data_IF_303255417877
#
_entry.id   IF_303255417877
#
_cell.length_a   1.000
_cell.length_b   1.000
_cell.length_c   1.000
_cell.angle_alpha   90.00
_cell.angle_beta   90.00
_cell.angle_gamma   90.00
#
_symmetry.space_group_name_H-M   'P 1'
#
loop_
_entity.id
_entity.type
_entity.pdbx_description
1 polymer ?
#
# COMPACT_ATOMS: atom_id res chain seq x y z
N UNK A 1 19.27 -9.15 -3.23
CA UNK A 1 18.18 -8.50 -4.61
C UNK A 1 18.53 -7.66 -5.83
N UNK A 2 18.07 -7.79 -6.71
CA UNK A 2 18.24 -6.85 -7.99
C UNK A 2 17.85 -6.26 -8.39
N UNK A 3 18.64 -4.88 -8.32
CA UNK A 3 18.65 -3.68 -8.58
C UNK A 3 17.14 -2.85 -8.57
N UNK A 4 16.21 -2.08 -7.79
CA UNK A 4 15.29 -1.31 -8.27
C UNK A 4 14.63 -1.63 -9.61
N UNK A 5 13.87 -2.50 -9.82
CA UNK A 5 13.16 -2.26 -11.07
C UNK A 5 12.01 -1.37 -10.80
N UNK A 6 12.56 0.14 -12.48
CA UNK A 6 11.87 1.57 -12.45
C UNK A 6 9.85 0.88 -12.55
N UNK A 7 9.21 -0.15 -12.11
CA UNK A 7 7.51 -0.86 -12.23
C UNK A 7 7.09 -0.67 -11.49
N UNK A 8 7.96 -0.60 -10.16
CA UNK A 8 7.06 -0.90 -8.77
C UNK A 8 6.14 0.69 -8.56
N UNK A 9 5.21 0.99 -8.32
CA UNK A 9 4.14 1.76 -7.78
C UNK A 9 5.08 2.67 -6.34
N UNK A 10 4.69 1.74 -5.55
CA UNK A 10 5.42 1.58 -4.48
C UNK A 10 6.51 1.17 -4.34
N UNK A 11 7.43 1.51 -3.38
CA UNK A 11 8.59 0.86 -2.86
C UNK A 11 8.44 0.07 -2.02
N UNK A 12 7.29 0.52 -0.80
CA UNK A 12 6.95 -0.04 0.10
C UNK A 12 5.52 -0.06 0.91
N UNK A 13 4.53 -0.67 1.25
CA UNK A 13 3.52 0.05 2.19
C UNK A 13 3.38 -0.57 3.48
N UNK A 14 3.82 -0.17 4.86
CA UNK A 14 3.96 -0.38 5.89
C UNK A 14 2.73 -0.16 6.87
N UNK A 15 2.38 -0.80 7.93
CA UNK A 15 1.18 -1.12 8.77
C UNK A 15 1.87 -0.86 10.10
N UNK A 16 1.00 0.34 11.03
CA UNK A 16 1.03 -0.86 12.45
C UNK A 16 0.02 -1.44 13.08
N UNK A 17 0.16 -2.30 13.46
CA UNK A 17 -0.57 -3.54 14.07
C UNK A 17 -0.70 -3.35 15.19
N UNK A 18 -2.16 -3.93 15.78
CA UNK A 18 -2.25 -3.87 17.41
C UNK A 18 -1.69 -5.14 17.90
N UNK A 19 -1.40 -6.28 17.27
CA UNK A 19 -0.69 -7.43 17.90
C UNK A 19 -0.17 -7.73 16.31
N UNK A 20 1.19 -7.65 16.26
CA UNK A 20 2.20 -7.97 15.31
C UNK A 20 2.29 -9.74 15.09
N UNK A 21 2.08 -10.97 16.33
CA UNK A 21 1.88 -12.27 16.16
C UNK A 21 0.63 -12.48 15.71
N UNK A 22 -0.38 -11.48 15.93
CA UNK A 22 -1.71 -11.97 15.36
C UNK A 22 -1.67 -11.86 13.67
N UNK A 23 -0.95 -10.26 12.99
CA UNK A 23 -0.95 -10.15 11.92
C UNK A 23 -0.43 -10.84 11.31
N UNK A 24 1.44 -11.17 11.65
CA UNK A 24 1.98 -12.19 11.18
C UNK A 24 1.20 -13.45 10.54
N UNK A 25 0.66 -14.35 11.90
CA UNK A 25 -0.31 -15.22 11.69
C UNK A 25 -1.65 -15.57 10.35
N UNK A 26 -1.69 -14.01 10.20
CA UNK A 26 -2.83 -13.53 9.48
C UNK A 26 -2.60 -13.63 8.10
N UNK A 27 -1.52 -12.54 7.85
CA UNK A 27 -0.54 -12.15 6.47
C UNK A 27 0.48 -13.69 5.74
N UNK A 28 1.10 -14.45 6.78
CA UNK A 28 1.53 -15.49 6.30
C UNK A 28 0.82 -16.78 5.96
N UNK A 29 -0.51 -17.01 6.34
CA UNK A 29 -1.44 -17.61 5.90
C UNK A 29 -1.97 -17.82 4.71
N UNK A 30 -2.44 -16.23 4.58
CA UNK A 30 -3.33 -16.14 3.40
C UNK A 30 -2.43 -15.75 2.04
N UNK A 31 -1.10 -15.07 2.34
CA UNK A 31 -0.18 -14.69 1.45
C UNK A 31 0.48 -16.07 0.85
N UNK A 32 0.86 -17.16 1.59
CA UNK A 32 1.60 -18.17 0.98
C UNK A 32 0.61 -18.65 0.45
N UNK A 33 -0.75 -18.93 0.07
CA UNK A 33 -1.19 -19.31 -0.73
C UNK A 33 -0.96 -18.75 -2.44
N UNK A 34 -0.80 -17.29 -2.55
CA UNK A 34 -0.09 -16.48 -3.13
C UNK A 34 1.36 -16.85 -3.86
N UNK A 35 1.96 -17.66 -3.35
CA UNK A 35 3.45 -18.21 -3.72
C UNK A 35 4.55 -16.70 -2.64
N UNK A 36 3.83 -16.09 -2.00
CA UNK A 36 5.05 -14.98 -1.08
C UNK A 36 5.31 -15.63 0.20
N UNK A 37 6.46 -15.68 0.77
CA UNK A 37 7.01 -15.78 2.02
C UNK A 37 7.18 -14.53 2.28
N UNK A 38 7.75 -14.41 3.46
CA UNK A 38 8.28 -13.36 4.16
C UNK A 38 9.90 -13.26 4.08
N UNK A 39 10.62 -11.96 3.92
CA UNK A 39 11.73 -11.88 3.15
C UNK A 39 12.11 -11.36 4.95
N UNK A 40 11.91 -10.87 5.49
CA UNK A 40 12.17 -10.55 6.62
C UNK A 40 10.98 -10.69 7.91
N UNK A 41 11.44 -11.44 8.99
CA UNK A 41 10.70 -11.21 10.11
C UNK A 41 11.56 -11.56 11.53
N UNK A 42 11.34 -10.25 12.21
CA UNK A 42 11.54 -10.18 13.58
C UNK A 42 10.25 -9.95 14.33
N UNK A 43 10.89 -9.33 15.83
CA UNK A 43 10.19 -8.40 16.83
C UNK A 43 9.64 -7.03 16.60
N UNK A 44 9.85 -6.66 15.53
CA UNK A 44 9.91 -4.79 15.01
C UNK A 44 9.50 -5.02 13.80
N UNK A 45 9.63 -6.21 12.66
CA UNK A 45 9.11 -5.66 11.71
C UNK A 45 8.63 -7.35 11.10
N UNK A 46 8.09 -7.69 10.12
CA UNK A 46 7.50 -8.68 8.95
C UNK A 46 7.42 -7.97 7.95
N UNK A 47 8.01 -8.60 6.65
CA UNK A 47 8.25 -7.83 5.33
C UNK A 47 7.77 -8.63 4.64
N UNK A 48 6.92 -8.53 3.55
CA UNK A 48 6.74 -9.51 2.17
C UNK A 48 7.21 -8.64 1.24
N UNK A 49 7.66 -8.42 0.28
CA UNK A 49 8.31 -7.87 -0.90
C UNK A 49 8.07 -6.44 -0.98
N UNK A 50 6.57 -5.82 -0.93
CA UNK A 50 6.48 -4.53 -1.13
C UNK A 50 5.05 -4.60 0.22
N UNK A 51 5.11 -5.23 0.58
CA UNK A 51 4.31 -5.24 2.06
C UNK A 51 4.97 -5.10 3.44
N UNK A 52 4.82 -4.31 4.70
CA UNK A 52 5.13 -4.77 5.65
C UNK A 52 4.24 -4.41 6.88
N UNK A 53 4.63 -5.11 7.82
CA UNK A 53 4.05 -4.86 9.34
C UNK A 53 4.48 -4.75 10.15
N UNK A 54 4.44 -3.40 11.24
CA UNK A 54 4.94 -3.67 12.50
C UNK A 54 4.72 -3.20 13.85
N UNK A 55 4.82 -3.33 14.96
CA UNK A 55 3.84 -3.25 16.22
C UNK A 55 3.80 -1.28 16.33
N UNK A 56 2.23 -1.61 17.01
CA UNK A 56 2.14 0.06 17.18
C UNK A 56 3.03 0.77 18.21
N UNK A 57 3.08 1.78 18.17
CA UNK A 57 3.73 2.65 19.32
C UNK A 57 3.20 4.36 19.16
N UNK A 58 3.74 4.88 20.07
CA UNK A 58 3.42 6.63 19.81
C UNK A 58 3.18 6.75 18.97
N UNK A 59 5.08 6.45 17.95
CA UNK A 59 4.67 7.58 16.63
C UNK A 59 4.05 6.79 15.72
N UNK A 60 3.87 5.62 15.76
CA UNK A 60 3.46 4.98 14.65
C UNK A 60 1.67 3.95 15.01
N UNK A 61 0.87 4.84 15.46
CA UNK A 61 -0.71 4.20 15.77
C UNK A 61 -0.86 3.35 14.72
N UNK A 62 -2.02 2.59 15.23
CA UNK A 62 -2.85 1.29 14.69
C UNK A 62 -3.21 2.10 13.16
N UNK A 63 -2.98 1.09 11.77
CA UNK A 63 -3.09 1.76 11.20
C UNK A 63 -4.47 1.00 10.73
N UNK A 64 -5.61 1.81 10.50
CA UNK A 64 -7.38 1.23 10.22
C UNK A 64 -8.10 1.79 9.10
N UNK A 65 -9.13 0.86 8.55
CA UNK A 65 -9.93 1.01 7.34
C UNK A 65 -9.15 1.23 6.22
N UNK A 66 -7.83 0.46 5.92
CA UNK A 66 -7.45 0.38 4.89
C UNK A 66 -7.95 -0.95 4.33
N UNK A 67 -7.77 -0.89 2.78
CA UNK A 67 -8.11 -1.66 1.98
C UNK A 67 -6.92 -1.99 0.94
N UNK A 68 -6.25 -3.14 1.31
CA UNK A 68 -5.36 -3.37 -0.03
C UNK A 68 -5.94 -4.83 -0.68
N UNK A 69 -5.44 -4.86 -1.76
CA UNK A 69 -5.68 -6.07 -3.04
C UNK A 69 -4.17 -6.80 -3.33
N UNK A 70 -3.86 -7.76 -3.05
CA UNK A 70 -2.72 -8.87 -3.22
C UNK A 70 -2.81 -9.58 -4.69
N UNK A 71 -1.73 -9.30 -5.60
CA UNK A 71 -2.52 -10.38 -7.25
C UNK A 71 -2.05 -11.49 -7.04
N UNK A 72 -3.39 -12.11 -7.38
CA UNK A 72 -3.24 -13.60 -7.50
C UNK A 72 -3.21 -14.39 -9.11
N UNK A 73 -2.67 -15.31 -9.09
CA UNK A 73 -2.41 -15.82 -10.26
C UNK A 73 -3.52 -16.07 -11.28
N UNK A 74 -4.49 -16.58 -10.29
CA UNK A 74 -5.56 -17.55 -11.05
C UNK A 74 -6.69 -17.07 -10.27
N UNK A 75 -8.27 -17.63 -10.81
CA UNK A 75 -8.82 -17.77 -9.88
C UNK A 75 -9.55 -18.41 -8.79
N UNK A 76 -8.28 -19.67 -9.04
CA UNK A 76 -8.33 -20.83 -8.10
C UNK A 76 -7.20 -20.48 -6.40
N UNK A 77 -6.18 -19.57 -6.79
CA UNK A 77 -5.24 -18.94 -6.06
C UNK A 77 -6.77 -18.11 -4.67
N UNK A 78 -7.50 -17.34 -6.00
CA UNK A 78 -8.27 -16.31 -4.72
C UNK A 78 -9.09 -17.00 -4.14
N UNK A 79 -10.11 -18.13 -4.67
CA UNK A 79 -10.62 -19.42 -3.71
C UNK A 79 -9.76 -19.60 -2.57
N UNK A 80 -8.49 -20.18 -2.83
CA UNK A 80 -7.78 -20.71 -1.76
C UNK A 80 -7.31 -19.97 -0.74
N UNK A 81 -6.37 -19.00 -1.08
CA UNK A 81 -6.56 -17.34 -0.20
C UNK A 81 -8.05 -16.95 0.71
N UNK A 82 -9.10 -17.13 0.38
CA UNK A 82 -10.30 -16.94 0.91
C UNK A 82 -10.56 -17.90 1.90
N UNK A 83 -10.49 -19.60 1.29
CA UNK A 83 -10.74 -20.25 2.32
C UNK A 83 -9.68 -20.52 3.74
N UNK A 84 -8.52 -20.45 3.11
CA UNK A 84 -7.52 -20.41 3.66
C UNK A 84 -7.59 -19.63 5.48
N UNK A 85 -7.85 -17.95 5.05
CA UNK A 85 -8.65 -17.10 5.93
C UNK A 85 -9.51 -17.79 6.79
N UNK A 86 -10.73 -18.30 6.11
CA UNK A 86 -12.22 -18.72 7.13
C UNK A 86 -11.38 -19.75 7.41
N UNK A 87 -10.78 -20.70 7.11
CA UNK A 87 -10.36 -22.15 7.89
C UNK A 87 -9.52 -21.74 9.23
N UNK A 88 -8.74 -20.71 9.27
CA UNK A 88 -7.93 -20.17 10.38
C UNK A 88 -8.78 -19.32 10.82
N UNK A 89 -10.64 -19.03 10.86
CA UNK A 89 -10.84 -18.57 11.98
C UNK A 89 -11.10 -17.34 11.73
N UNK A 90 -10.76 -15.84 10.70
CA UNK A 90 -10.60 -14.56 10.03
C UNK A 90 -12.19 -14.24 9.85
N UNK A 91 -12.25 -13.01 10.18
CA UNK A 91 -13.59 -12.59 9.20
C UNK A 91 -13.92 -12.26 7.83
N UNK A 92 -14.88 -13.26 7.23
CA UNK A 92 -15.26 -12.59 5.70
C UNK A 92 -15.62 -11.30 5.97
N UNK A 93 -15.05 -10.82 4.94
CA UNK A 93 -15.35 -9.24 3.95
C UNK A 93 -16.29 -9.59 2.16
N UNK A 94 -16.21 -10.69 2.10
CA UNK A 94 -16.35 -11.50 0.83
C UNK A 94 -15.95 -12.35 0.09
N UNK A 95 -17.03 -13.40 -0.31
CA UNK A 95 -16.68 -14.61 -0.61
C UNK A 95 -16.14 -14.21 -2.23
N UNK A 96 -15.44 -14.83 -2.91
CA UNK A 96 -14.80 -15.48 -3.89
C UNK A 96 -15.36 -15.37 -4.90
N UNK A 97 -15.32 -14.31 -6.01
CA UNK A 97 -16.39 -13.86 -6.85
C UNK A 97 -16.31 -12.89 -7.86
N UNK A 98 -16.90 -12.90 -9.13
CA UNK A 98 -16.80 -11.61 -10.02
C UNK A 98 -17.26 -10.46 -9.75
N UNK A 99 -16.42 -9.47 -9.87
CA UNK A 99 -16.40 -8.16 -9.18
C UNK A 99 -16.92 -7.04 -10.50
N UNK A 100 -17.58 -7.05 -11.44
CA UNK A 100 -17.79 -6.76 -13.09
C UNK A 100 -18.47 -5.52 -13.17
N UNK A 101 -18.22 -4.30 -12.22
CA UNK A 101 -17.88 -2.82 -11.39
C UNK A 101 -16.99 -2.63 -11.56
N UNK A 102 -16.00 -3.55 -11.26
CA UNK A 102 -14.19 -2.70 -11.16
C UNK A 102 -13.88 -3.21 -12.77
N UNK A 103 -14.10 -4.52 -13.28
CA UNK A 103 -13.94 -4.59 -14.92
C UNK A 103 -14.47 -6.18 -15.11
N UNK A 104 -14.60 -6.40 -16.52
CA UNK A 104 -15.19 -7.80 -16.86
C UNK A 104 -14.81 -8.96 -16.48
N UNK A 105 -13.22 -9.22 -15.85
CA UNK A 105 -12.66 -10.15 -15.99
C UNK A 105 -11.87 -10.13 -14.38
N UNK A 106 -12.60 -8.95 -13.39
CA UNK A 106 -12.29 -9.01 -12.02
C UNK A 106 -12.73 -9.90 -11.66
N UNK A 107 -12.33 -10.82 -10.71
CA UNK A 107 -12.51 -11.56 -9.64
C UNK A 107 -11.71 -11.49 -8.39
N UNK A 108 -12.38 -11.21 -7.27
CA UNK A 108 -11.39 -11.08 -5.57
C UNK A 108 -12.48 -11.68 -4.66
N UNK A 109 -11.50 -11.93 -3.56
CA UNK A 109 -12.05 -12.47 -2.68
C UNK A 109 -11.50 -11.49 -1.12
N UNK A 110 -12.28 -11.60 -0.88
CA UNK A 110 -11.71 -10.69 0.80
C UNK A 110 -12.05 -10.87 2.13
N UNK A 111 -11.06 -10.88 2.92
CA UNK A 111 -10.89 -10.87 4.71
C UNK A 111 -10.53 -9.91 5.16
N UNK A 112 -11.31 -9.68 6.47
CA UNK A 112 -10.75 -9.10 7.38
C UNK A 112 -9.19 -9.63 8.29
N UNK A 113 -8.56 -8.25 8.07
CA UNK A 113 -7.00 -8.34 9.57
C UNK A 113 -7.77 -8.45 10.44
N UNK A 114 -6.73 -8.91 11.42
CA UNK A 114 -7.16 -8.40 13.27
C UNK A 114 -7.12 -7.35 13.43
N UNK A 115 -6.84 -6.20 12.66
CA UNK A 115 -7.24 -4.95 12.63
C UNK A 115 -9.01 -4.24 12.12
N UNK A 116 -9.10 -5.11 11.62
CA UNK A 116 -10.41 -5.06 10.72
C UNK A 116 -9.90 -4.12 9.14
N UNK A 117 -9.01 -4.16 8.74
CA UNK A 117 -8.36 -3.58 7.33
C UNK A 117 -8.75 -4.80 6.63
N UNK A 118 -9.48 -4.06 5.26
CA UNK A 118 -9.98 -5.12 4.51
C UNK A 118 -8.45 -5.85 3.22
N UNK A 119 -8.53 -6.92 3.38
CA UNK A 119 -7.58 -7.79 2.74
C UNK A 119 -7.62 -8.43 1.68
N UNK A 120 -7.51 -8.35 0.46
CA UNK A 120 -7.99 -8.80 -0.79
C UNK A 120 -7.00 -9.29 -1.83
N UNK A 121 -7.33 -11.05 -2.47
CA UNK A 121 -6.73 -11.42 -3.28
C UNK A 121 -7.53 -11.13 -4.56
N UNK A 122 -6.80 -10.71 -5.75
CA UNK A 122 -7.69 -10.05 -6.54
C UNK A 122 -6.93 -10.91 -8.27
N UNK A 123 -7.60 -11.40 -9.13
CA UNK A 123 -7.32 -12.09 -10.59
C UNK A 123 -8.10 -11.37 -11.75
N UNK A 124 -7.72 -10.19 -12.44
CA UNK A 124 -8.49 -9.87 -13.95
C UNK A 124 -7.25 -9.63 -14.60
N UNK A 125 -7.47 -9.69 -15.96
CA UNK A 125 -6.89 -8.53 -17.32
C UNK A 125 -6.24 -7.65 -16.79
N UNK A 126 -4.82 -7.90 -16.88
CA UNK A 126 -4.00 -6.41 -16.58
C UNK A 126 -3.44 -6.03 -18.45
N UNK A 127 -3.13 -5.08 -18.48
CA UNK A 127 -2.21 -4.43 -19.57
C UNK A 127 -0.62 -4.88 -19.06
N UNK A 128 0.07 -4.73 -18.63
CA UNK A 128 1.13 -5.59 -17.81
C UNK A 128 0.58 -6.04 -16.44
N UNK A 129 1.49 -7.46 -16.82
CA UNK A 129 1.44 -7.93 -15.55
C UNK A 129 2.18 -7.83 -14.38
N UNK A 130 1.47 -7.73 -13.20
CA UNK A 130 2.06 -7.27 -11.57
C UNK A 130 2.21 -8.87 -10.96
N UNK A 131 3.61 -9.45 -10.77
CA UNK A 131 3.99 -10.33 -9.90
C UNK A 131 2.88 -11.07 -8.95
N UNK A 132 2.48 -11.95 -8.89
CA UNK A 132 1.55 -12.58 -8.52
C UNK A 132 2.07 -12.52 -6.59
N UNK A 133 1.56 -12.34 -5.34
CA UNK A 133 1.36 -11.75 -4.27
C UNK A 133 1.93 -9.87 -3.82
N UNK A 134 2.25 -9.44 -5.13
CA UNK A 134 2.48 -8.31 -5.29
C UNK A 134 1.03 -7.44 -4.86
N UNK A 135 1.14 -5.92 -4.08
CA UNK A 135 -0.07 -5.12 -3.66
C UNK A 135 -0.25 -4.68 -5.33
N UNK A 136 -1.60 -5.13 -5.65
CA UNK A 136 -2.21 -4.69 -6.92
C UNK A 136 -2.78 -3.18 -6.76
N UNK A 137 -3.51 -3.03 -5.78
CA UNK A 137 -4.14 -1.78 -5.57
C UNK A 137 -4.63 -1.28 -3.86
N UNK A 138 -4.66 0.21 -3.82
CA UNK A 138 -4.84 0.35 -2.42
C UNK A 138 -6.24 1.24 -2.48
N UNK A 139 -6.92 0.86 -1.82
CA UNK A 139 -8.17 2.30 -1.61
C UNK A 139 -8.16 2.84 -0.30
N UNK A 140 -8.01 4.27 -0.08
CA UNK A 140 -7.99 4.83 1.46
C UNK A 140 -9.43 5.68 1.22
N UNK A 141 -10.00 5.76 2.12
CA UNK A 141 -11.07 6.71 2.39
C UNK A 141 -10.46 7.85 2.90
N UNK A 142 -10.73 8.61 2.09
CA UNK A 142 -10.44 10.43 2.79
C UNK A 142 -11.29 11.29 2.95
N UNK A 143 -11.44 12.11 3.89
CA UNK A 143 -12.29 13.37 4.22
C UNK A 143 -13.04 14.06 3.04
N UNK A 144 -11.59 14.46 1.90
CA UNK A 144 -11.74 15.03 0.70
C UNK A 144 -10.54 15.25 -0.20
N UNK A 145 -11.24 14.04 -1.50
CA UNK A 145 -10.65 13.12 -2.03
C UNK A 145 -9.83 14.35 -3.06
N UNK A 146 -10.90 15.57 -3.20
CA UNK A 146 -10.08 16.94 -4.03
C UNK A 146 -9.18 17.31 -3.29
N UNK A 147 -9.09 17.26 -2.00
CA UNK A 147 -7.64 17.99 -0.91
C UNK A 147 -6.27 16.98 -1.60
N UNK A 148 -6.88 15.56 -1.22
CA UNK A 148 -6.05 14.65 -1.40
C UNK A 148 -5.33 14.56 -3.16
N UNK A 149 -6.37 14.76 -3.71
CA UNK A 149 -5.91 15.06 -5.20
C UNK A 149 -4.51 15.98 -6.00
N UNK A 150 -4.84 17.46 -4.84
CA UNK A 150 -4.00 18.24 -4.78
C UNK A 150 -2.82 17.89 -4.52
N UNK A 151 -2.61 17.46 -3.35
CA UNK A 151 -1.50 16.75 -2.50
C UNK A 151 -0.60 15.88 -3.44
N UNK A 152 -1.43 14.72 -4.01
CA UNK A 152 -0.66 13.39 -4.68
C UNK A 152 -0.09 14.06 -6.15
N UNK A 153 -0.82 14.83 -6.70
CA UNK A 153 -0.58 15.81 -7.79
C UNK A 153 0.37 16.71 -8.03
N UNK A 154 0.34 17.46 -6.60
CA UNK A 154 1.67 18.34 -6.47
C UNK A 154 3.44 16.99 -6.35
N UNK A 155 3.15 16.12 -5.59
CA UNK A 155 4.18 15.08 -5.55
C UNK A 155 4.26 13.75 -6.83
N UNK A 156 3.80 13.71 -7.11
CA UNK A 156 3.37 12.84 -8.82
C UNK A 156 4.82 13.28 -9.53
N UNK A 157 5.15 14.58 -9.62
CA UNK A 157 6.62 14.27 -10.89
C UNK A 157 7.79 13.63 -10.22
N UNK A 158 7.43 13.55 -9.09
CA UNK A 158 8.53 12.77 -8.14
C UNK A 158 8.18 11.31 -7.36
N UNK A 159 6.77 10.71 -7.81
CA UNK A 159 6.83 9.70 -7.29
C UNK A 159 6.00 8.44 -8.20
N UNK A 160 6.39 8.47 -9.77
CA UNK A 160 5.80 8.33 -10.72
C UNK A 160 4.45 7.61 -10.47
N UNK A 161 3.84 8.84 -10.17
CA UNK A 161 2.53 8.82 -10.23
C UNK A 161 1.54 9.80 -11.74
N UNK A 162 0.18 8.82 -12.12
CA UNK A 162 -0.47 10.05 -12.95
C UNK A 162 -1.97 9.88 -12.82
N UNK A 163 -2.57 10.56 -12.91
CA UNK A 163 -3.91 10.72 -12.63
C UNK A 163 -4.54 9.98 -13.65
N UNK A 164 -5.14 8.86 -13.34
CA UNK A 164 -6.46 8.10 -14.12
C UNK A 164 -7.79 8.19 -14.27
N UNK A 165 -8.40 9.32 -12.91
CA UNK A 165 -9.82 9.20 -12.71
C UNK A 165 -10.21 10.08 -11.76
N UNK A 166 -10.54 11.24 -11.78
CA UNK A 166 -11.19 12.54 -11.19
C UNK A 166 -12.25 12.50 -11.40
N UNK A 167 -13.23 12.37 -10.18
CA UNK A 167 -14.57 12.94 -9.64
C UNK A 167 -14.37 13.08 -7.95
N UNK A 168 -15.60 13.62 -8.00
CA UNK A 168 -16.14 14.96 -6.47
C UNK A 168 -15.76 13.67 -5.94
N UNK A 169 -15.93 12.46 -5.62
CA UNK A 169 -16.03 11.33 -4.27
C UNK A 169 -14.89 10.38 -4.46
N UNK A 170 -14.52 10.10 -5.78
CA UNK A 170 -13.07 9.33 -6.05
C UNK A 170 -11.86 10.25 -7.03
N UNK A 171 -10.97 9.69 -6.37
CA UNK A 171 -9.64 10.21 -7.36
C UNK A 171 -8.97 8.26 -7.57
N UNK A 172 -8.04 8.71 -8.48
CA UNK A 172 -7.58 7.25 -8.61
C UNK A 172 -6.31 7.71 -9.46
N UNK A 173 -5.40 7.25 -8.83
CA UNK A 173 -3.64 7.62 -9.27
C UNK A 173 -3.10 6.24 -9.77
N UNK A 174 -2.72 6.13 -10.99
CA UNK A 174 -1.98 4.79 -11.64
C UNK A 174 -0.29 4.98 -11.48
N UNK A 175 0.19 4.11 -11.12
CA UNK A 175 1.50 3.63 -12.11
C UNK A 175 1.67 2.39 -12.84
N UNK A 176 2.79 2.32 -13.18
CA UNK A 176 3.01 1.11 -14.54
C UNK A 176 1.69 -0.02 -14.35
N UNK A 177 1.97 -0.26 -12.79
CA UNK A 177 1.23 -1.69 -12.96
C UNK A 177 -0.05 -2.15 -11.44
N UNK A 178 -0.15 -1.37 -11.21
CA UNK A 178 -1.64 -1.14 -10.21
C UNK A 178 -2.24 0.34 -10.10
N UNK A 179 -3.23 0.44 -9.01
CA UNK A 179 -3.95 1.61 -8.87
C UNK A 179 -4.07 1.99 -7.45
N UNK A 180 -4.16 3.09 -7.20
CA UNK A 180 -4.20 3.83 -5.49
C UNK A 180 -5.62 4.72 -5.49
N UNK A 181 -6.27 4.43 -5.07
CA UNK A 181 -7.72 4.98 -4.81
C UNK A 181 -8.14 5.82 -3.50
N UNK A 182 -8.55 7.42 -3.68
CA UNK A 182 -8.53 8.07 -2.70
C UNK A 182 -10.02 8.08 -2.67
N UNK A 183 -10.97 8.17 -2.01
CA UNK A 183 -12.68 7.68 -1.66
C UNK A 183 -13.03 8.59 -0.77
N UNK A 184 -14.43 8.86 -1.15
CA UNK A 184 -15.19 9.25 0.19
C UNK A 184 -16.29 8.34 0.11
N UNK A 185 -16.65 7.60 1.08
CA UNK A 185 -17.78 7.17 0.93
C UNK A 185 -18.53 6.81 2.97
N UNK A 186 -19.97 6.14 3.18
CA UNK A 186 -20.24 6.47 4.44
C UNK A 186 -19.04 5.57 5.60
N UNK A 187 -18.03 5.02 4.98
CA UNK A 187 -17.51 3.90 5.95
C UNK A 187 -16.13 4.71 6.62
N UNK A 188 -15.45 3.95 7.69
CA UNK A 188 -15.02 4.81 8.38
C UNK A 188 -13.81 5.29 7.78
N UNK A 189 -12.57 7.00 7.73
CA UNK A 189 -11.60 6.91 7.74
C UNK A 189 -10.54 6.05 7.29
N UNK A 190 -9.91 5.87 6.13
CA UNK A 190 -8.70 5.55 6.42
C UNK A 190 -7.71 6.06 7.43
N UNK A 191 -6.82 5.38 8.09
CA UNK A 191 -6.01 6.01 9.51
C UNK A 191 -4.56 5.51 9.51
N UNK A 192 -3.69 6.51 9.67
CA UNK A 192 -2.32 5.91 9.56
C UNK A 192 -1.73 5.17 8.66
N UNK A 193 -1.55 5.52 7.38
CA UNK A 193 -0.75 4.43 6.28
C UNK A 193 0.44 5.24 6.06
N UNK A 194 1.45 4.45 6.33
CA UNK A 194 2.76 4.84 5.74
C UNK A 194 2.58 4.11 3.85
N UNK A 195 2.76 4.86 3.10
CA UNK A 195 3.43 4.86 1.70
C UNK A 195 4.20 5.20 1.05
N UNK A 196 5.63 4.52 0.70
CA UNK A 196 6.54 4.71 -0.10
C UNK A 196 6.74 4.69 -1.38
N UNK A 197 7.07 5.54 -2.13
CA UNK A 197 7.39 5.70 -3.64
C UNK A 197 8.96 5.57 -4.22
N UNK A 198 9.75 4.61 -4.89
CA UNK A 198 10.71 4.77 -5.04
C UNK A 198 11.36 6.20 -5.40
N UNK A 199 12.45 6.20 -5.58
CA UNK A 199 13.21 6.93 -6.62
C UNK A 199 14.06 6.79 -6.72
N UNK A 200 14.78 6.75 -7.70
CA UNK A 200 16.32 6.94 -8.84
C UNK A 200 17.74 7.28 -8.42
N UNK A 201 17.53 8.49 -7.30
CA UNK A 201 18.36 9.37 -7.07
C UNK A 201 18.00 10.62 -6.34
N UNK A 202 18.58 10.86 -4.95
CA UNK A 202 18.76 11.60 -3.83
C UNK A 202 17.99 13.07 -4.41
N UNK A 203 18.65 13.66 -5.19
CA UNK A 203 17.76 14.24 -6.28
C UNK A 203 16.08 14.55 -6.22
N UNK A 204 15.51 13.58 -6.66
CA UNK A 204 14.32 13.38 -6.76
C UNK A 204 13.50 13.36 -5.12
N UNK A 205 14.18 12.98 -4.37
CA UNK A 205 13.71 12.58 -2.57
C UNK A 205 13.71 14.45 -2.34
N UNK A 206 14.60 15.19 -2.71
CA UNK A 206 14.51 16.30 -2.32
C UNK A 206 14.23 17.16 -3.06
N UNK A 207 13.68 17.17 -4.43
CA UNK A 207 12.51 17.52 -5.03
C UNK A 207 11.42 17.76 -4.45
N UNK A 208 10.57 15.97 -4.05
CA UNK A 208 9.71 15.65 -3.38
C UNK A 208 9.26 16.67 -2.52
N UNK A 209 10.03 16.99 -1.45
CA UNK A 209 9.88 17.37 0.04
C UNK A 209 9.81 19.03 -0.08
N UNK A 210 10.75 19.51 -1.66
CA UNK A 210 10.54 20.71 -1.32
C UNK A 210 9.36 21.24 -1.98
N UNK A 211 9.17 20.13 -2.97
CA UNK A 211 7.39 20.92 -3.52
C UNK A 211 6.58 20.13 -2.89
N UNK A 212 6.22 20.03 -1.95
CA UNK A 212 5.46 19.32 -0.37
C UNK A 212 5.42 20.46 0.10
N UNK A 213 6.23 21.28 0.50
CA UNK A 213 6.70 22.18 1.77
C UNK A 213 6.12 23.36 1.12
N UNK A 214 6.98 23.67 -0.31
CA UNK A 214 5.77 25.00 -1.18
C UNK A 214 4.61 25.34 -0.97
N UNK A 215 4.31 23.98 -1.32
CA UNK A 215 2.83 23.85 -1.40
C UNK A 215 2.23 23.54 0.14
N UNK A 216 2.81 23.88 1.02
CA UNK A 216 1.96 24.26 2.41
C UNK A 216 1.90 22.99 3.00
N UNK A 217 2.17 21.72 2.57
CA UNK A 217 1.62 20.49 3.23
C UNK A 217 2.91 20.16 4.02
N UNK A 218 2.67 19.24 5.39
CA UNK A 218 3.51 19.27 6.69
C UNK A 218 5.01 18.42 6.56
N UNK A 219 5.93 18.97 6.97
CA UNK A 219 7.20 18.05 7.10
C UNK A 219 6.60 16.92 8.16
N UNK A 220 7.53 15.83 8.03
CA UNK A 220 7.32 14.64 8.54
C UNK A 220 8.53 14.08 9.05
N UNK A 221 9.33 14.38 7.94
CA UNK A 221 10.83 14.09 8.03
C UNK A 221 11.45 14.27 7.10
N UNK A 222 12.88 15.22 7.28
CA UNK A 222 13.53 16.00 6.06
C UNK A 222 14.60 15.13 5.22
N UNK A 223 14.67 15.49 4.22
CA UNK A 223 15.41 14.77 3.10
C UNK A 223 17.23 14.16 4.00
N UNK A 224 17.21 12.76 4.08
CA UNK A 224 18.56 12.27 4.34
C UNK A 224 18.78 11.01 4.65
N UNK A 225 20.05 10.41 4.88
CA UNK A 225 20.18 8.88 4.91
C UNK A 225 19.65 8.56 6.01
N UNK A 226 18.85 7.55 6.22
CA UNK A 226 18.19 6.49 7.52
C UNK A 226 19.18 5.07 7.67
N UNK A 227 20.64 4.95 7.62
CA UNK A 227 20.61 3.75 7.96
C UNK A 227 20.45 2.75 8.97
N UNK A 228 19.62 3.19 9.86
CA UNK A 228 18.66 2.41 10.53
C UNK A 228 18.13 1.56 9.92
N UNK A 229 17.57 1.91 8.69
CA UNK A 229 16.37 0.88 7.60
C UNK A 229 18.15 -0.37 7.28
N UNK A 230 18.87 0.84 6.10
CA UNK A 230 20.36 -0.05 5.68
C UNK A 230 21.20 1.17 5.37
N UNK A 231 22.20 0.83 5.42
CA UNK A 231 23.25 1.79 5.00
C UNK A 231 22.95 2.21 2.87
N UNK A 232 22.45 3.68 2.90
CA UNK A 232 21.77 4.00 1.47
C UNK A 232 20.59 4.56 1.32
N UNK A 233 20.00 3.83 2.22
CA UNK A 233 18.39 4.30 2.05
C UNK A 233 18.70 5.79 2.69
N UNK A 234 18.07 6.80 1.79
CA UNK A 234 17.87 7.99 1.76
C UNK A 234 16.24 8.74 1.34
N UNK A 235 15.88 8.71 2.97
CA UNK A 235 14.66 9.31 2.57
C UNK A 235 14.10 10.30 3.20
N UNK A 236 12.70 10.95 2.30
CA UNK A 236 12.37 11.75 3.03
C UNK A 236 10.24 11.81 2.48
N UNK A 237 9.86 12.22 4.64
CA UNK A 237 8.55 12.12 4.43
C UNK A 237 7.65 13.53 4.70
N UNK A 238 6.53 13.43 4.27
CA UNK A 238 5.28 14.62 4.32
C UNK A 238 4.32 13.92 5.22
N UNK A 239 3.78 14.42 5.01
CA UNK A 239 1.96 14.20 5.93
C UNK A 239 1.10 14.62 4.46
N UNK A 240 -0.19 13.56 4.27
CA UNK A 240 -0.92 14.15 3.53
C UNK A 240 -2.17 14.74 4.22
N UNK A 241 -2.66 15.01 3.45
CA UNK A 241 -4.21 15.65 4.06
C UNK A 241 -4.55 15.71 4.97
N UNK A 242 -5.11 14.26 4.93
CA UNK A 242 -5.91 12.84 6.11
C UNK A 242 -4.90 12.82 7.04
N UNK A 243 -3.52 12.89 7.18
CA UNK A 243 -2.48 12.32 8.07
C UNK A 243 -1.40 11.71 7.59
N UNK A 244 -1.75 10.56 6.60
CA UNK A 244 -0.95 9.62 6.34
C UNK A 244 0.56 9.94 5.96
N UNK A 245 1.46 9.39 6.23
CA UNK A 245 2.50 9.23 6.08
C UNK A 245 3.06 9.03 4.75
N UNK A 246 3.68 9.95 3.87
CA UNK A 246 3.98 9.85 2.11
C UNK A 246 5.48 10.15 2.15
N UNK A 247 6.06 8.59 1.80
CA UNK A 247 7.80 9.07 1.60
C UNK A 247 8.25 8.66 0.24
N UNK A 248 8.73 9.50 -0.42
CA UNK A 248 9.96 9.08 -1.20
C UNK A 248 11.53 9.09 -1.01
N UNK A 249 11.92 7.48 -1.34
CA UNK A 249 12.65 6.68 -1.00
C UNK A 249 13.98 6.41 -2.28
N UNK A 250 15.08 6.54 -1.86
CA UNK A 250 16.15 6.33 -2.92
C UNK A 250 16.89 5.10 -2.22
N UNK A 251 17.50 4.14 -2.84
CA UNK A 251 18.16 2.79 -2.04
C UNK A 251 20.07 3.13 -1.82
N UNK A 252 19.66 3.64 -2.90
CA UNK A 252 21.47 3.62 -3.27
C UNK A 252 22.04 2.69 -3.46
N UNK A 253 21.64 1.92 -4.18
CA UNK A 253 21.76 0.46 -4.57
C UNK A 253 22.32 -0.07 -5.95
#
# INVERSE_FOLDING_TARGET
MPAGSLGAMFDHVGIAVSNLAASERFYRTVLSVLGVEPSHADAQLVEWEDWAIGPTDREHPVTRGLHVGFRAPDRAAVDAFWQAGIDAGHPDDGAPGPRTVYGPDYYGGFLLDPDGNSVEAVHGDRERPVPDGRIDHLWLRVRDPQASRRFYTTVAPHAVLRLAHDAPDRVQLCGPDFSFSLVRDERPLTEHVPLAFPADADATVRAFHAAALAAGYQDHGPPGERAVYHPGYYGAFVLDPDGHNVEVVNHNR
#
